data_IF_577971939471
#
_entry.id   IF_577971939471
#
_cell.length_a   1.000
_cell.length_b   1.000
_cell.length_c   1.000
_cell.angle_alpha   90.00
_cell.angle_beta   90.00
_cell.angle_gamma   90.00
#
_symmetry.space_group_name_H-M   'P 1'
#
loop_
_entity.id
_entity.type
_entity.pdbx_description
1 polymer ?
#
# COMPACT_ATOMS: atom_id res chain seq x y z
N UNK A 1 -9.21 5.23 24.47
CA UNK A 1 -10.02 4.04 23.21
C UNK A 1 -10.00 5.38 22.20
N UNK A 2 -8.93 5.13 21.60
CA UNK A 2 -9.13 6.09 19.66
C UNK A 2 -10.47 5.53 19.15
N UNK A 3 -11.52 6.85 18.86
CA UNK A 3 -12.43 6.11 17.63
C UNK A 3 -11.58 5.60 16.54
N UNK A 4 -11.76 4.29 16.41
CA UNK A 4 -12.02 3.35 14.94
C UNK A 4 -12.28 4.29 13.96
N UNK A 5 -11.59 4.52 13.05
CA UNK A 5 -12.25 5.28 11.65
C UNK A 5 -13.08 3.91 10.94
N UNK A 6 -14.23 5.08 10.62
CA UNK A 6 -15.03 4.27 9.68
C UNK A 6 -14.35 4.19 7.95
N UNK A 7 -14.63 3.17 7.15
CA UNK A 7 -14.26 2.86 6.18
C UNK A 7 -14.43 4.05 5.35
N UNK A 8 -15.87 4.79 5.53
CA UNK A 8 -15.99 6.37 4.76
C UNK A 8 -14.77 6.95 5.44
N UNK A 9 -15.03 7.28 6.11
CA UNK A 9 -13.68 8.35 6.54
C UNK A 9 -12.24 8.29 6.59
N UNK A 10 -12.08 7.20 6.39
CA UNK A 10 -10.70 6.46 5.94
C UNK A 10 -10.08 6.70 4.51
N UNK A 11 -11.30 6.11 3.48
CA UNK A 11 -11.86 6.61 2.31
C UNK A 11 -11.52 8.48 1.74
N UNK A 12 -12.48 8.90 2.49
CA UNK A 12 -12.21 10.28 2.69
C UNK A 12 -10.99 10.72 3.16
N UNK A 13 -10.38 10.80 3.92
CA UNK A 13 -8.92 11.00 4.69
C UNK A 13 -7.77 10.19 3.56
N UNK A 14 -7.61 9.43 2.81
CA UNK A 14 -6.76 9.30 1.88
C UNK A 14 -7.20 9.79 0.81
N UNK A 15 -8.51 9.96 0.30
CA UNK A 15 -8.68 11.00 -0.92
C UNK A 15 -8.36 12.34 -0.76
N UNK A 16 -8.19 13.08 0.34
CA UNK A 16 -7.72 14.39 0.88
C UNK A 16 -6.18 14.55 0.48
N UNK A 17 -5.35 13.00 0.38
CA UNK A 17 -3.73 13.26 -0.09
C UNK A 17 -3.97 13.97 -1.41
N UNK A 18 -4.91 13.32 -2.33
CA UNK A 18 -4.99 13.93 -3.41
C UNK A 18 -4.71 15.41 -3.84
N UNK A 19 -5.58 16.18 -2.90
CA UNK A 19 -6.07 17.83 -3.35
C UNK A 19 -4.66 18.26 -2.71
N UNK A 20 -3.74 17.69 -1.80
CA UNK A 20 -2.63 18.42 -1.37
C UNK A 20 -1.53 18.32 -2.56
N UNK A 21 -1.42 17.32 -4.16
CA UNK A 21 -0.61 17.45 -4.55
C UNK A 21 -1.50 18.20 -5.94
N UNK A 22 -2.60 18.51 -5.85
CA UNK A 22 -3.32 18.58 -7.13
C UNK A 22 -2.79 20.36 -7.45
N UNK A 23 -2.56 20.55 -8.67
CA UNK A 23 -2.14 21.64 -9.56
C UNK A 23 -0.17 20.99 -9.44
N UNK A 24 0.57 21.17 -8.69
CA UNK A 24 2.15 20.87 -8.99
C UNK A 24 1.91 19.13 -9.91
N UNK A 25 1.26 18.26 -9.93
CA UNK A 25 1.08 16.88 -10.30
C UNK A 25 -0.16 16.79 -11.05
N UNK A 26 0.40 16.05 -11.81
CA UNK A 26 -1.08 15.45 -12.96
C UNK A 26 -1.63 14.53 -12.39
N UNK A 27 -2.83 14.36 -12.75
CA UNK A 27 -3.91 13.87 -11.96
C UNK A 27 -3.39 12.09 -12.31
N UNK A 28 -3.20 11.74 -13.83
CA UNK A 28 -2.24 10.32 -14.16
C UNK A 28 -1.23 10.16 -13.10
N UNK A 29 -0.93 10.74 -12.91
CA UNK A 29 0.64 10.59 -11.69
C UNK A 29 0.59 10.46 -9.75
N UNK A 30 -0.95 10.71 -9.34
CA UNK A 30 -1.35 10.77 -8.37
C UNK A 30 -0.72 9.19 -7.57
N UNK A 31 -1.09 8.35 -8.09
CA UNK A 31 -0.96 7.30 -7.53
C UNK A 31 0.51 6.89 -7.56
N UNK A 32 1.29 7.47 -8.53
CA UNK A 32 3.31 7.07 -8.48
C UNK A 32 3.57 7.88 -7.19
N UNK A 33 3.17 8.56 -6.21
CA UNK A 33 3.23 9.47 -5.09
C UNK A 33 2.51 9.02 -4.13
N UNK A 34 1.38 8.83 -4.23
CA UNK A 34 0.32 8.69 -3.18
C UNK A 34 0.46 7.68 -2.78
N UNK A 35 0.60 6.52 -3.43
CA UNK A 35 0.61 5.09 -2.71
C UNK A 35 1.64 4.74 -2.23
N UNK A 36 3.18 4.96 -2.62
CA UNK A 36 3.93 4.33 -1.52
C UNK A 36 4.05 5.06 -0.57
N UNK A 37 3.88 6.56 -0.28
CA UNK A 37 3.68 7.13 1.16
C UNK A 37 3.10 6.42 1.86
N UNK A 38 1.72 5.68 1.37
CA UNK A 38 0.04 5.40 2.11
C UNK A 38 1.05 4.25 2.97
N UNK A 39 1.44 3.11 1.79
CA UNK A 39 2.00 2.13 2.11
C UNK A 39 3.22 2.26 2.84
N UNK A 40 4.26 3.03 3.24
CA UNK A 40 4.76 3.21 3.91
C UNK A 40 4.40 3.34 5.57
N UNK A 41 3.91 4.60 5.55
CA UNK A 41 3.12 4.52 6.57
C UNK A 41 2.33 3.97 7.33
N UNK A 42 1.65 2.92 6.70
CA UNK A 42 0.66 1.48 7.06
C UNK A 42 2.00 0.35 7.29
N UNK A 43 3.12 0.13 7.15
CA UNK A 43 3.47 -0.48 7.68
C UNK A 43 4.27 0.01 8.42
N UNK A 44 4.76 1.26 9.04
CA UNK A 44 5.41 1.83 9.91
C UNK A 44 4.36 1.79 11.31
N UNK A 45 3.05 1.79 11.12
CA UNK A 45 2.11 1.49 11.99
C UNK A 45 1.98 0.74 12.35
N UNK A 46 1.75 -0.50 11.67
CA UNK A 46 2.16 -1.87 11.97
C UNK A 46 3.07 -2.57 12.63
N UNK A 47 4.62 -1.97 12.72
CA UNK A 47 5.67 -2.39 13.08
C UNK A 47 5.89 -1.80 14.44
N UNK A 48 5.04 -0.75 14.64
CA UNK A 48 5.08 0.03 16.23
C UNK A 48 4.03 -0.88 16.88
N UNK A 49 2.75 -0.80 16.11
CA UNK A 49 1.89 -2.03 17.51
C UNK A 49 3.02 -3.17 17.59
N UNK A 50 3.17 -4.12 16.79
CA UNK A 50 4.43 -5.38 17.10
C UNK A 50 5.04 -5.26 17.68
N UNK A 51 6.00 -3.76 17.76
CA UNK A 51 7.07 -3.89 18.84
C UNK A 51 6.47 -3.45 19.97
N UNK A 52 5.72 -2.37 20.21
CA UNK A 52 4.72 -2.36 21.85
C UNK A 52 4.36 -3.77 22.23
N UNK A 53 3.38 -4.11 21.66
CA UNK A 53 3.31 -5.93 21.97
C UNK A 53 4.45 -6.98 22.01
N UNK A 54 5.24 -6.68 21.72
CA UNK A 54 6.08 -7.48 22.04
C UNK A 54 7.05 -7.16 22.92
N UNK A 55 7.23 -5.72 23.41
CA UNK A 55 7.83 -4.97 24.50
C UNK A 55 6.63 -5.40 25.89
N UNK A 56 5.73 -5.08 25.70
CA UNK A 56 4.60 -5.62 26.78
C UNK A 56 4.85 -7.13 27.09
N UNK A 57 5.34 -7.90 26.25
CA UNK A 57 5.38 -9.42 26.44
C UNK A 57 6.57 -9.61 26.90
N UNK A 58 7.57 -9.19 26.65
CA UNK A 58 9.14 -9.92 26.67
C UNK A 58 9.72 -8.54 27.90
N UNK A 59 9.04 -7.51 27.88
CA UNK A 59 9.92 -6.42 29.00
C UNK A 59 11.45 -5.82 28.28
N UNK A 60 11.10 -6.23 26.60
CA UNK A 60 13.19 -6.17 26.83
C UNK A 60 13.18 -5.50 25.18
N UNK A 61 13.18 -4.52 25.07
CA UNK A 61 13.86 -3.74 23.69
C UNK A 61 14.27 -4.51 22.54
N UNK A 62 15.64 -5.22 22.88
CA UNK A 62 16.18 -5.68 21.92
C UNK A 62 15.68 -6.89 21.07
N UNK A 63 14.93 -7.31 22.27
CA UNK A 63 13.58 -8.51 21.74
C UNK A 63 12.41 -8.16 21.06
N UNK A 64 11.67 -7.04 21.49
CA UNK A 64 10.94 -6.46 20.40
C UNK A 64 11.19 -5.92 19.74
N UNK A 65 12.43 -6.20 18.85
CA UNK A 65 13.39 -5.37 17.83
C UNK A 65 13.64 -6.42 16.62
N UNK A 66 13.62 -7.65 17.47
CA UNK A 66 14.13 -8.85 17.08
C UNK A 66 13.43 -9.28 15.48
N UNK A 67 13.64 -9.83 14.21
CA UNK A 67 13.02 -9.79 13.22
C UNK A 67 11.75 -10.91 13.09
N UNK A 68 12.16 -11.52 14.01
CA UNK A 68 10.59 -12.93 14.27
C UNK A 68 9.56 -11.91 14.66
N UNK A 69 9.34 -10.94 15.13
CA UNK A 69 8.51 -10.24 16.01
C UNK A 69 7.50 -9.26 15.27
N UNK A 70 8.48 -9.15 13.61
CA UNK A 70 7.53 -8.07 12.38
C UNK A 70 7.49 -8.67 11.31
N UNK A 71 6.05 -8.38 11.08
CA UNK A 71 6.06 -8.89 9.02
C UNK A 71 6.83 -8.34 8.80
N UNK A 72 7.06 -7.28 8.88
CA UNK A 72 8.26 -6.26 7.54
C UNK A 72 9.22 -6.05 8.95
N UNK A 73 10.09 -5.77 8.32
CA UNK A 73 11.52 -5.16 8.73
C UNK A 73 11.70 -3.81 8.57
N UNK A 74 11.84 -2.66 9.90
CA UNK A 74 11.64 -1.26 9.29
C UNK A 74 13.38 -0.91 10.21
N UNK A 75 14.28 -0.64 9.36
CA UNK A 75 15.76 -0.93 10.38
C UNK A 75 15.37 0.65 11.11
N UNK A 76 16.19 1.11 12.12
CA UNK A 76 15.88 2.14 12.99
C UNK A 76 16.26 3.23 12.14
N UNK A 77 16.72 3.99 11.63
CA UNK A 77 16.89 5.40 10.46
C UNK A 77 15.98 5.38 9.47
N UNK A 78 15.28 4.35 9.29
CA UNK A 78 14.57 3.87 7.67
C UNK A 78 12.53 4.12 8.27
N UNK A 79 12.31 4.72 9.71
CA UNK A 79 11.12 4.92 10.22
C UNK A 79 10.19 5.79 9.94
N UNK A 80 9.29 6.20 9.75
CA UNK A 80 7.95 6.91 9.82
C UNK A 80 9.24 8.31 10.34
N UNK A 81 8.98 8.56 11.45
CA UNK A 81 9.51 9.48 12.70
C UNK A 81 10.45 9.93 11.89
N UNK A 82 11.31 9.33 11.44
CA UNK A 82 13.05 9.93 11.00
C UNK A 82 12.81 10.46 9.76
N UNK A 83 11.85 10.08 8.62
CA UNK A 83 11.69 10.75 7.97
C UNK A 83 10.85 11.88 8.01
N UNK A 84 9.92 12.32 8.65
CA UNK A 84 9.11 12.97 9.40
C UNK A 84 9.73 14.04 9.98
N UNK A 85 10.97 13.81 10.58
CA UNK A 85 11.77 14.74 11.22
C UNK A 85 12.74 15.45 10.55
N UNK A 86 12.67 15.14 9.08
CA UNK A 86 13.78 15.64 8.03
C UNK A 86 13.29 16.95 7.66
N UNK A 87 13.81 18.31 7.79
CA UNK A 87 13.45 19.63 6.98
C UNK A 87 14.25 19.70 5.70
N UNK A 88 15.11 19.28 5.15
CA UNK A 88 15.81 18.89 3.70
C UNK A 88 15.56 18.45 3.25
N UNK A 89 16.02 18.36 1.88
CA UNK A 89 16.35 17.29 1.02
C UNK A 89 15.22 15.93 1.33
N UNK A 90 13.86 16.40 1.96
CA UNK A 90 12.77 15.15 2.29
C UNK A 90 12.59 14.45 1.72
N UNK A 91 12.58 14.47 0.09
CA UNK A 91 12.66 13.59 -0.98
C UNK A 91 13.85 12.55 -1.01
N UNK A 92 14.58 12.99 -0.55
CA UNK A 92 15.83 12.18 -0.56
C UNK A 92 15.84 11.36 0.88
N UNK A 93 15.39 11.82 1.50
CA UNK A 93 15.58 11.18 2.78
C UNK A 93 14.27 10.04 2.80
N UNK A 94 13.19 10.37 2.36
CA UNK A 94 11.96 9.21 2.22
C UNK A 94 12.25 8.14 0.75
N UNK A 95 12.77 8.35 -0.10
CA UNK A 95 13.37 7.43 -1.51
C UNK A 95 14.78 6.87 -0.34
N UNK A 96 15.58 7.42 0.22
CA UNK A 96 16.49 6.27 0.79
C UNK A 96 15.60 5.53 2.26
N UNK A 97 14.68 5.91 2.80
CA UNK A 97 13.82 5.16 3.82
C UNK A 97 13.23 3.58 2.94
N UNK A 98 12.35 3.89 1.83
CA UNK A 98 11.88 2.82 1.04
C UNK A 98 13.16 1.96 0.33
N UNK A 99 14.86 2.39 0.08
CA UNK A 99 15.35 1.34 -0.51
C UNK A 99 16.07 0.99 1.05
N UNK A 100 15.69 1.29 1.86
CA UNK A 100 16.36 0.64 3.43
C UNK A 100 15.18 -0.54 3.61
N UNK A 101 13.98 -0.34 3.07
CA UNK A 101 12.68 -0.92 3.82
C UNK A 101 13.11 -2.57 2.69
N UNK A 102 13.20 -1.59 1.64
CA UNK A 102 13.40 -3.03 0.60
C UNK A 102 14.13 -4.04 0.56
N UNK A 103 15.57 -3.11 0.68
CA UNK A 103 17.02 -4.04 1.42
C UNK A 103 16.50 -4.86 2.57
N UNK A 104 16.34 -4.67 3.60
CA UNK A 104 15.89 -5.26 4.78
C UNK A 104 14.69 -6.82 4.32
N UNK A 105 14.17 -6.27 3.06
CA UNK A 105 12.94 -7.00 3.00
C UNK A 105 12.69 -7.34 1.49
N UNK A 106 13.45 -8.60 1.46
CA UNK A 106 13.62 -8.66 -0.55
C UNK A 106 12.56 -8.99 -0.97
N UNK A 107 12.01 -9.44 -0.55
CA UNK A 107 10.44 -9.85 -1.19
C UNK A 107 9.44 -8.84 -1.46
N UNK A 108 9.88 -7.74 -0.84
CA UNK A 108 9.03 -6.39 -1.07
C UNK A 108 10.32 -5.27 -2.25
N UNK A 109 11.58 -6.23 -2.90
CA UNK A 109 12.63 -5.59 -3.66
C UNK A 109 11.13 -4.77 -4.70
N UNK A 110 11.43 -2.92 -5.15
CA UNK A 110 10.78 -2.86 -6.05
C UNK A 110 9.24 -2.02 -5.45
N UNK A 111 8.70 -2.67 -4.28
CA UNK A 111 7.46 -2.14 -4.17
C UNK A 111 6.93 -0.75 -3.77
N UNK A 112 7.83 0.13 -3.56
CA UNK A 112 7.76 1.50 -3.76
C UNK A 112 7.91 2.28 -5.11
N UNK A 113 8.22 1.76 -6.08
CA UNK A 113 8.45 2.35 -7.71
C UNK A 113 9.62 2.91 -7.43
N UNK A 114 9.74 3.75 -8.68
CA UNK A 114 11.01 4.37 -9.08
C UNK A 114 10.24 6.09 -9.28
N UNK A 115 9.54 6.70 -8.60
CA UNK A 115 9.00 7.72 -8.61
C UNK A 115 10.29 8.72 -8.30
N UNK A 116 9.89 10.16 -8.99
CA UNK A 116 11.66 11.06 -9.02
C UNK A 116 11.10 11.57 -7.88
N UNK A 117 11.32 11.16 -6.46
CA UNK A 117 11.12 12.09 -4.53
C UNK A 117 12.41 13.36 -4.98
N UNK A 118 13.34 13.03 -5.49
CA UNK A 118 14.06 14.35 -5.66
C UNK A 118 14.49 15.28 -6.57
N UNK A 119 13.22 15.38 -7.29
CA UNK A 119 13.11 16.28 -8.29
C UNK A 119 12.14 17.44 -7.55
N UNK A 120 13.38 18.52 -7.26
CA UNK A 120 12.48 19.72 -6.60
C UNK A 120 11.77 20.36 -7.12
N UNK A 121 11.68 20.65 -8.51
CA UNK A 121 11.01 21.36 -9.80
C UNK A 121 9.20 20.34 -9.89
N UNK A 122 9.23 19.56 -9.52
CA UNK A 122 8.05 19.03 -9.96
C UNK A 122 7.58 18.66 -8.42
N UNK A 123 8.42 18.06 -7.29
CA UNK A 123 8.16 17.91 -5.96
C UNK A 123 8.61 18.68 -5.33
N UNK A 124 8.60 19.57 -4.44
CA UNK A 124 9.19 20.36 -3.66
C UNK A 124 9.22 19.80 -2.09
N UNK A 125 10.19 20.15 -1.72
CA UNK A 125 9.94 19.35 -0.21
C UNK A 125 9.00 19.83 0.96
N UNK A 126 8.34 21.24 0.52
CA UNK A 126 7.01 21.50 1.57
C UNK A 126 5.84 20.40 0.68
N UNK A 127 5.71 20.32 0.08
CA UNK A 127 4.61 19.62 -0.91
C UNK A 127 5.15 18.09 -0.62
N UNK A 128 6.35 17.26 -0.20
CA UNK A 128 6.39 15.69 0.69
C UNK A 128 6.43 16.24 1.38
N UNK A 129 6.51 17.19 2.55
CA UNK A 129 6.19 16.92 3.86
C UNK A 129 4.56 17.69 4.27
N UNK A 130 3.86 18.45 3.30
CA UNK A 130 2.44 18.30 3.86
C UNK A 130 1.59 17.01 3.51
N UNK A 131 2.30 16.54 2.49
CA UNK A 131 1.75 14.89 2.57
C UNK A 131 1.91 14.04 3.74
N UNK A 132 3.39 14.08 4.22
CA UNK A 132 3.66 13.15 5.39
C UNK A 132 3.16 13.85 6.50
N UNK A 133 3.01 14.92 6.79
CA UNK A 133 1.76 15.60 7.79
C UNK A 133 0.26 14.98 8.03
N UNK A 134 0.09 15.26 6.75
CA UNK A 134 -1.15 15.02 6.40
C UNK A 134 -1.53 13.31 6.93
N UNK A 135 -0.86 12.29 6.11
CA UNK A 135 -0.44 11.09 6.69
C UNK A 135 -0.43 10.79 7.96
N UNK A 136 0.47 11.51 8.75
CA UNK A 136 0.92 11.16 10.20
C UNK A 136 -0.37 11.32 10.98
N UNK A 137 -0.95 12.33 10.72
CA UNK A 137 -2.78 12.28 11.30
C UNK A 137 -3.88 11.09 11.22
N UNK A 138 -3.29 10.17 10.37
CA UNK A 138 -4.44 8.77 9.94
C UNK A 138 -3.60 8.13 10.46
N UNK A 139 -4.29 7.55 11.62
CA UNK A 139 -3.58 6.22 12.04
C UNK A 139 -3.99 4.34 11.54
N UNK A 140 -3.08 4.32 10.88
CA UNK A 140 -3.10 3.09 10.03
C UNK A 140 -2.71 1.94 10.03
N UNK A 141 -2.44 1.75 12.19
CA UNK A 141 -2.15 0.04 12.56
C UNK A 141 -3.67 -0.85 12.71
N UNK A 142 -2.81 -2.60 12.15
CA UNK A 142 -4.20 -2.98 12.64
C UNK A 142 -5.62 -2.51 13.40
N UNK A 143 -4.96 -2.17 14.46
CA UNK A 143 -5.36 -2.22 15.60
C UNK A 143 -6.79 -1.13 15.34
N UNK A 144 -6.21 -0.19 14.41
CA UNK A 144 -7.41 1.40 13.88
C UNK A 144 -7.87 0.66 13.02
N UNK A 145 -6.83 0.01 12.03
CA UNK A 145 -7.75 -0.44 11.01
C UNK A 145 -7.38 -1.86 10.05
N UNK A 146 -8.28 -2.06 10.33
CA UNK A 146 -8.33 -3.72 10.22
C UNK A 146 -7.54 -3.94 8.51
N UNK A 147 -6.87 -4.95 8.17
CA UNK A 147 -6.70 -5.32 6.81
C UNK A 147 -7.69 -5.13 5.80
N UNK A 148 -8.59 -5.56 5.80
CA UNK A 148 -9.84 -5.74 4.89
C UNK A 148 -10.42 -4.25 4.65
N UNK A 149 -10.59 -3.49 5.81
CA UNK A 149 -11.30 -1.84 5.41
C UNK A 149 -9.64 -1.30 4.60
N UNK A 150 -8.52 -1.70 4.76
CA UNK A 150 -7.13 -0.88 4.09
C UNK A 150 -7.31 -1.15 2.68
N UNK A 151 -7.42 -2.51 2.77
CA UNK A 151 -7.68 -3.05 1.09
C UNK A 151 -8.28 -2.05 0.72
N UNK A 152 -10.23 -2.54 1.17
CA UNK A 152 -10.50 -1.61 0.23
C UNK A 152 -10.91 -0.33 0.28
N UNK A 153 -10.41 0.56 1.05
CA UNK A 153 -9.96 2.02 1.04
C UNK A 153 -8.83 2.42 0.35
N UNK A 154 -7.67 1.14 -0.40
CA UNK A 154 -6.56 1.66 -1.51
C UNK A 154 -7.58 1.10 -2.77
N UNK A 155 -8.19 0.36 -2.82
CA UNK A 155 -8.96 -0.24 -4.16
C UNK A 155 -9.76 0.72 -4.55
N UNK A 156 -10.21 2.24 -3.38
CA UNK A 156 -11.31 2.86 -3.73
C UNK A 156 -10.26 4.18 -4.03
N UNK A 157 -9.17 4.45 -3.77
CA UNK A 157 -8.72 5.17 -4.40
C UNK A 157 -7.73 4.85 -5.97
N UNK A 158 -7.84 3.89 -6.46
CA UNK A 158 -7.31 2.76 -7.25
C UNK A 158 -8.06 4.00 -8.26
N UNK A 159 -9.50 3.15 -8.00
CA UNK A 159 -10.62 4.04 -9.31
C UNK A 159 -10.97 5.15 -8.80
N UNK A 160 -10.59 5.82 -7.93
CA UNK A 160 -10.69 7.30 -7.81
C UNK A 160 -10.04 8.06 -9.17
N UNK A 161 -8.42 7.24 -8.95
CA UNK A 161 -7.64 7.91 -9.88
C UNK A 161 -7.39 7.74 -11.31
N UNK A 162 -7.81 6.37 -11.54
CA UNK A 162 -7.98 5.64 -12.85
C UNK A 162 -9.60 6.31 -13.55
N UNK A 163 -9.96 6.75 -12.36
CA UNK A 163 -11.52 8.13 -13.45
C UNK A 163 -11.20 9.19 -13.68
N UNK A 164 -10.17 10.00 -12.84
CA UNK A 164 -9.37 11.16 -12.64
C UNK A 164 -8.52 11.50 -14.07
N UNK A 165 -7.63 10.32 -14.30
CA UNK A 165 -6.78 9.96 -15.23
C UNK A 165 -6.73 9.60 -16.74
N UNK A 166 -8.41 8.94 -16.67
CA UNK A 166 -9.10 8.57 -18.21
C UNK A 166 -9.43 9.06 -19.00
N UNK A 167 -9.33 10.92 -18.74
CA UNK A 167 -9.07 11.48 -20.15
C UNK A 167 -7.93 11.09 -21.42
N UNK A 168 -6.90 10.88 -20.70
CA UNK A 168 -5.65 10.84 -20.91
C UNK A 168 -4.77 9.94 -21.49
N UNK A 169 -4.56 8.43 -20.84
CA UNK A 169 -3.83 7.53 -20.57
C UNK A 169 -4.01 5.86 -21.39
N UNK A 170 -5.27 5.69 -21.31
CA UNK A 170 -5.85 4.65 -22.73
C UNK A 170 -5.63 3.54 -21.35
N UNK A 171 -5.20 3.53 -19.79
CA UNK A 171 -5.48 2.55 -19.06
C UNK A 171 -6.67 2.47 -18.30
N UNK A 172 -7.74 1.15 -19.12
CA UNK A 172 -8.98 0.99 -18.46
C UNK A 172 -8.79 0.22 -16.67
N UNK A 173 -9.59 0.76 -15.98
CA UNK A 173 -9.87 -0.02 -15.28
C UNK A 173 -10.95 -0.66 -15.45
N UNK A 174 -10.59 -2.41 -15.38
CA UNK A 174 -11.57 -3.62 -15.67
C UNK A 174 -13.12 -3.14 -14.65
N UNK A 175 -14.08 -3.10 -15.06
CA UNK A 175 -15.12 -3.12 -14.06
C UNK A 175 -15.51 -3.95 -13.31
N UNK A 176 -15.81 -3.74 -11.85
CA UNK A 176 -15.66 -5.33 -10.88
C UNK A 176 -16.95 -6.09 -11.41
N UNK A 177 -17.92 -5.74 -11.97
CA UNK A 177 -19.33 -6.96 -12.18
C UNK A 177 -18.36 -7.72 -13.45
N UNK A 178 -17.48 -7.23 -14.35
CA UNK A 178 -17.00 -7.86 -15.15
C UNK A 178 -15.87 -8.87 -14.60
N UNK A 179 -15.19 -8.25 -13.80
CA UNK A 179 -14.05 -9.24 -13.29
C UNK A 179 -14.87 -10.00 -12.12
N UNK A 180 -15.84 -9.89 -11.39
CA UNK A 180 -16.67 -11.32 -10.92
C UNK A 180 -17.06 -12.14 -11.78
N UNK A 181 -17.54 -11.78 -12.66
CA UNK A 181 -18.37 -12.88 -13.74
C UNK A 181 -17.19 -13.92 -14.23
N UNK A 182 -15.98 -13.35 -14.82
CA UNK A 182 -15.04 -14.11 -15.08
C UNK A 182 -14.45 -14.94 -14.02
N UNK A 183 -14.29 -14.53 -12.53
CA UNK A 183 -13.94 -15.35 -11.42
C UNK A 183 -14.42 -16.05 -11.34
N UNK A 184 -16.19 -16.07 -10.97
CA UNK A 184 -16.89 -17.03 -11.26
C UNK A 184 -17.55 -18.23 -12.23
N UNK A 185 -16.79 -17.72 -13.16
CA UNK A 185 -16.99 -18.64 -14.30
C UNK A 185 -15.65 -19.81 -14.14
N UNK A 186 -14.43 -19.22 -13.83
CA UNK A 186 -12.95 -19.71 -13.63
C UNK A 186 -13.31 -20.59 -12.64
N UNK A 187 -13.95 -20.27 -11.50
CA UNK A 187 -14.59 -21.26 -10.27
C UNK A 187 -13.19 -21.76 -9.55
N UNK A 188 -12.42 -20.62 -8.90
CA UNK A 188 -11.06 -20.62 -8.96
C UNK A 188 -11.46 -21.18 -7.00
N UNK A 189 -10.45 -22.45 -6.68
CA UNK A 189 -10.16 -22.91 -5.27
C UNK A 189 -9.39 -22.88 -4.28
N UNK A 190 -9.23 -22.80 -3.48
CA UNK A 190 -8.24 -23.18 -2.55
C UNK A 190 -6.70 -24.13 -2.75
N UNK A 191 -5.94 -23.87 -2.47
CA UNK A 191 -4.75 -24.67 -3.49
C UNK A 191 -4.40 -24.33 -4.91
N UNK A 192 -5.10 -24.03 -5.23
CA UNK A 192 -4.62 -23.55 -7.13
C UNK A 192 -3.86 -22.44 -7.23
N UNK A 193 -3.37 -22.80 -8.68
CA UNK A 193 -2.88 -21.64 -9.26
C UNK A 193 -3.51 -20.54 -10.06
N UNK A 194 -3.54 -19.52 -9.68
CA UNK A 194 -4.13 -18.56 -10.38
C UNK A 194 -3.17 -17.40 -11.27
N UNK A 195 -3.03 -17.54 -12.57
CA UNK A 195 -2.60 -16.28 -13.29
C UNK A 195 -3.14 -15.74 -14.25
N UNK A 196 -2.82 -14.12 -13.85
CA UNK A 196 -3.35 -13.39 -14.61
C UNK A 196 -1.98 -12.69 -15.26
N UNK A 197 -1.86 -12.72 -16.96
CA UNK A 197 -1.08 -12.33 -17.85
C UNK A 197 -0.93 -10.86 -17.99
N UNK A 198 -2.18 -10.05 -17.61
CA UNK A 198 -1.81 -8.57 -17.65
C UNK A 198 -2.65 -7.94 -16.44
N UNK A 199 -2.52 -8.31 -15.38
CA UNK A 199 -2.93 -8.02 -14.23
C UNK A 199 -3.31 -6.61 -13.48
N UNK A 200 -2.76 -5.41 -14.36
CA UNK A 200 -2.95 -4.17 -14.15
C UNK A 200 -2.56 -4.17 -12.32
N UNK A 201 -3.05 -3.66 -11.74
CA UNK A 201 -3.24 -3.22 -10.45
C UNK A 201 -3.89 -4.37 -9.28
N UNK A 202 -3.94 -5.55 -10.50
CA UNK A 202 -4.16 -6.75 -9.58
C UNK A 202 -5.78 -6.75 -8.99
N UNK A 203 -7.00 -6.26 -9.60
CA UNK A 203 -8.06 -6.58 -9.24
C UNK A 203 -8.73 -8.05 -9.29
N UNK A 204 -8.79 -8.63 -10.93
CA UNK A 204 -8.86 -9.75 -10.82
C UNK A 204 -8.40 -11.15 -9.89
N UNK A 205 -6.74 -10.55 -9.51
CA UNK A 205 -6.17 -11.60 -8.19
C UNK A 205 -6.89 -11.78 -7.25
N UNK A 206 -7.13 -10.25 -6.98
CA UNK A 206 -7.96 -10.11 -5.21
C UNK A 206 -9.83 -10.21 -5.44
N UNK A 207 -9.99 -10.14 -6.51
CA UNK A 207 -11.17 -11.06 -6.59
C UNK A 207 -11.60 -12.27 -6.80
N UNK A 208 -10.11 -13.23 -7.10
CA UNK A 208 -10.35 -14.27 -6.26
C UNK A 208 -9.98 -14.78 -5.17
N UNK A 209 -9.41 -14.09 -4.53
CA UNK A 209 -9.39 -13.99 -3.16
C UNK A 209 -10.26 -13.86 -2.01
N UNK A 210 -11.57 -13.01 -2.84
CA UNK A 210 -13.00 -12.81 -1.90
C UNK A 210 -13.64 -13.91 -2.64
N UNK A 211 -13.37 -14.49 -3.74
CA UNK A 211 -14.66 -15.97 -4.12
C UNK A 211 -14.15 -16.98 -3.36
N UNK A 212 -12.81 -17.28 -3.12
CA UNK A 212 -12.42 -18.21 -2.14
C UNK A 212 -12.91 -18.14 -1.29
N UNK A 213 -12.78 -17.00 -0.46
CA UNK A 213 -13.21 -16.47 0.78
C UNK A 213 -14.87 -16.65 0.98
N UNK A 214 -15.31 -16.15 -0.11
CA UNK A 214 -17.37 -16.27 0.53
C UNK A 214 -17.34 -17.77 0.72
N UNK A 215 -16.45 -18.85 -0.58
CA UNK A 215 -16.55 -20.38 -0.62
C UNK A 215 -16.42 -20.83 1.49
N UNK A 216 -15.94 -20.08 2.12
CA UNK A 216 -15.72 -20.15 3.19
C UNK A 216 -14.02 -20.78 2.86
N UNK A 217 -13.33 -21.27 1.96
CA UNK A 217 -11.79 -21.66 1.88
C UNK A 217 -10.79 -20.80 2.46
N UNK A 218 -9.54 -20.92 3.13
CA UNK A 218 -8.95 -20.32 2.81
C UNK A 218 -8.02 -19.48 1.65
N UNK A 219 -8.17 -18.84 1.31
CA UNK A 219 -7.02 -17.77 0.46
C UNK A 219 -6.00 -17.72 0.20
N UNK A 220 -5.40 -18.28 1.69
CA UNK A 220 -3.57 -18.01 1.81
C UNK A 220 -3.08 -19.48 1.16
N UNK A 221 -4.07 -20.68 0.99
CA UNK A 221 -3.46 -21.62 0.35
C UNK A 221 -3.90 -21.48 -1.29
N UNK A 222 -4.11 -20.25 -2.22
CA UNK A 222 -4.03 -19.77 -3.24
C UNK A 222 -2.80 -19.61 -3.81
N UNK A 223 -1.89 -19.87 -5.09
CA UNK A 223 -1.06 -19.38 -5.66
C UNK A 223 -1.64 -18.22 -6.67
N UNK A 224 -0.97 -17.04 -5.93
CA UNK A 224 -1.33 -15.78 -6.92
C UNK A 224 -0.05 -15.45 -8.08
N UNK A 225 -0.55 -15.43 -9.51
CA UNK A 225 1.02 -15.15 -10.19
C UNK A 225 0.34 -13.79 -11.29
N UNK A 226 1.21 -12.87 -11.08
CA UNK A 226 0.88 -11.65 -11.85
C UNK A 226 1.69 -11.37 -13.16
N UNK A 227 1.05 -10.63 -13.77
CA UNK A 227 2.58 -10.11 -15.15
C UNK A 227 1.94 -8.67 -15.81
N UNK A 228 2.62 -7.71 -15.18
CA UNK A 228 2.67 -6.46 -15.62
C UNK A 228 3.37 -5.97 -15.63
N UNK A 229 3.37 -5.15 -17.35
CA UNK A 229 4.37 -4.30 -17.91
C UNK A 229 5.05 -3.10 -17.05
N UNK A 230 4.07 -2.34 -16.92
CA UNK A 230 4.23 -0.91 -15.84
C UNK A 230 5.38 -1.29 -14.70
N UNK A 231 5.62 -1.10 -14.51
CA UNK A 231 7.05 -1.37 -13.15
C UNK A 231 5.77 -0.69 -12.10
N UNK A 232 4.94 0.69 -12.11
CA UNK A 232 4.47 0.70 -11.31
C UNK A 232 3.30 0.89 -11.07
N UNK A 233 2.70 0.18 -11.99
CA UNK A 233 1.46 -0.24 -11.81
C UNK A 233 1.55 -2.08 -11.14
N UNK A 234 2.42 -2.48 -11.38
CA UNK A 234 3.14 -3.77 -10.80
C UNK A 234 3.29 -3.66 -9.51
N UNK A 235 4.31 -2.63 -8.98
CA UNK A 235 3.98 -2.04 -7.30
C UNK A 235 2.85 -1.57 -7.05
N UNK A 236 1.92 -1.32 -7.75
CA UNK A 236 0.26 -1.02 -6.54
C UNK A 236 -0.60 -2.48 -6.94
N UNK A 237 0.02 -3.28 -8.03
CA UNK A 237 -0.92 -4.85 -7.33
C UNK A 237 0.01 -5.14 -6.47
N UNK A 238 1.13 -5.25 -6.20
CA UNK A 238 2.09 -5.77 -5.15
C UNK A 238 1.24 -5.15 -3.80
N UNK A 239 1.06 -3.61 -3.54
CA UNK A 239 1.09 -3.11 -2.28
C UNK A 239 -0.64 -3.84 -2.26
N UNK A 240 -1.43 -3.50 -3.05
CA UNK A 240 -2.57 -3.82 -2.88
C UNK A 240 -2.96 -5.60 -2.92
N UNK A 241 -1.92 -6.47 -2.86
CA UNK A 241 -2.06 -7.74 -2.63
C UNK A 241 -1.85 -7.82 -1.16
N UNK A 242 -0.89 -7.29 -0.81
CA UNK A 242 -0.07 -6.85 0.66
C UNK A 242 -0.91 -6.36 1.51
N UNK A 243 -1.77 -5.47 0.94
CA UNK A 243 -2.90 -5.05 2.15
C UNK A 243 -3.96 -6.33 2.01
N UNK A 244 -4.18 -7.25 1.53
CA UNK A 244 -5.60 -7.89 1.77
C UNK A 244 -4.40 -9.14 2.12
N UNK A 245 -3.66 -9.32 2.61
CA UNK A 245 -3.15 -10.30 3.55
C UNK A 245 -2.27 -11.31 2.59
N UNK A 246 -2.19 -10.77 1.41
CA UNK A 246 -1.40 -11.82 0.61
C UNK A 246 0.28 -11.18 1.01
N UNK A 247 1.14 -11.77 1.20
CA UNK A 247 2.42 -11.13 1.51
C UNK A 247 3.47 -11.99 0.83
N UNK A 248 2.93 -12.63 0.12
CA UNK A 248 3.72 -14.01 -0.69
C UNK A 248 3.62 -14.12 -2.17
#
# INVERSE_FOLDING_TARGET
MSKKLTLKELEHQLWMAAHIITGPIDASDYKTYIFPILFFKRINDVYNEEFDDALELYGDEELANAPEQHRIQIPKSCRWNDVLATTKDVGKALQGAFRCVEKANPHLYGIFGDAAWTNKDRLPDSLITELLNHFHQIPMGVKDVRDDDMGRAYEYLIKKFADKANKKAGEFYTPRTVVRLMVNVLDPKAGEVVYDPACGTGGMLLETIHHVQERGEDPRLLKLKGQEKNLTTEAIARMNLFLHGMED
#
